data_IF_867829267878
#
_entry.id   IF_867829267878
#
_cell.length_a   1.000
_cell.length_b   1.000
_cell.length_c   1.000
_cell.angle_alpha   90.00
_cell.angle_beta   90.00
_cell.angle_gamma   90.00
#
_symmetry.space_group_name_H-M   'P 1'
#
loop_
_entity.id
_entity.type
_entity.pdbx_description
1 polymer ?
#
# COMPACT_ATOMS: atom_id res chain seq x y z
N UNK A 1 60.74 11.54 -70.86
CA UNK A 1 58.92 11.70 -70.50
C UNK A 1 58.49 11.15 -69.30
N UNK A 2 57.78 11.34 -68.54
CA UNK A 2 56.99 11.34 -67.66
C UNK A 2 56.31 10.28 -67.15
N UNK A 3 56.43 9.75 -65.77
CA UNK A 3 55.62 9.43 -64.22
C UNK A 3 55.06 8.15 -64.92
N UNK A 4 53.99 7.43 -63.82
CA UNK A 4 54.12 7.50 -62.24
C UNK A 4 54.22 6.24 -61.54
N UNK A 5 54.67 6.28 -59.65
CA UNK A 5 54.65 5.49 -59.21
C UNK A 5 53.56 4.00 -58.94
N UNK A 6 54.04 3.36 -58.56
CA UNK A 6 53.14 2.42 -57.30
C UNK A 6 53.27 2.64 -55.99
N UNK A 7 52.57 2.73 -55.50
CA UNK A 7 52.32 2.56 -53.87
C UNK A 7 51.77 1.36 -53.37
N UNK A 8 52.51 0.70 -52.46
CA UNK A 8 52.25 -0.76 -51.41
C UNK A 8 50.91 -0.18 -50.43
N UNK A 9 49.92 -0.25 -50.60
CA UNK A 9 49.07 -0.44 -49.23
C UNK A 9 49.61 -1.52 -48.38
N UNK A 10 49.46 -0.66 -47.19
CA UNK A 10 49.36 -2.02 -45.88
C UNK A 10 47.83 -2.55 -45.46
N UNK A 11 47.69 -3.54 -45.94
CA UNK A 11 46.42 -4.25 -45.27
C UNK A 11 46.66 -4.04 -43.75
N UNK A 12 45.36 -3.35 -43.74
CA UNK A 12 44.63 -3.31 -42.01
C UNK A 12 43.84 -4.15 -41.65
N UNK A 13 43.92 -5.71 -40.91
CA UNK A 13 42.59 -6.60 -40.20
C UNK A 13 42.00 -5.97 -39.52
N UNK A 14 40.87 -5.31 -39.68
CA UNK A 14 40.22 -5.21 -39.12
C UNK A 14 39.33 -6.23 -38.36
N UNK A 15 39.44 -6.26 -36.99
CA UNK A 15 38.59 -7.52 -36.28
C UNK A 15 37.72 -6.74 -35.73
N UNK A 16 36.48 -6.98 -36.54
CA UNK A 16 34.96 -6.75 -35.81
C UNK A 16 35.09 -7.95 -34.68
N UNK A 17 35.12 -6.90 -33.29
CA UNK A 17 34.70 -7.29 -32.22
C UNK A 17 32.79 -7.31 -32.33
N UNK A 18 32.40 -9.02 -32.69
CA UNK A 18 31.08 -8.84 -32.04
C UNK A 18 30.62 -8.38 -30.97
N UNK A 19 30.13 -7.22 -30.34
CA UNK A 19 29.30 -7.37 -29.14
C UNK A 19 28.45 -8.18 -29.42
N UNK A 20 28.51 -9.49 -28.36
CA UNK A 20 26.87 -10.19 -28.12
C UNK A 20 26.34 -9.12 -27.43
N UNK A 21 25.19 -8.30 -27.85
CA UNK A 21 24.31 -7.42 -26.75
C UNK A 21 23.39 -8.67 -25.97
N UNK A 22 23.52 -9.10 -24.99
CA UNK A 22 23.01 -9.76 -24.30
C UNK A 22 21.64 -8.85 -24.11
N UNK A 23 20.64 -9.32 -24.66
CA UNK A 23 18.98 -8.97 -25.21
C UNK A 23 18.84 -10.09 -24.35
N UNK A 24 18.56 -9.47 -22.38
CA UNK A 24 18.44 -10.29 -21.41
C UNK A 24 16.54 -10.18 -22.12
N UNK A 25 16.19 -11.39 -22.90
CA UNK A 25 14.48 -11.58 -22.69
C UNK A 25 13.92 -11.49 -22.04
N UNK A 26 13.13 -10.93 -21.18
CA UNK A 26 12.12 -10.89 -20.29
C UNK A 26 11.69 -12.61 -20.01
N UNK A 27 12.11 -12.95 -19.26
CA UNK A 27 12.20 -14.78 -18.99
C UNK A 27 10.81 -14.53 -18.39
N UNK A 28 9.78 -15.32 -18.70
CA UNK A 28 8.29 -15.55 -18.77
C UNK A 28 8.22 -16.02 -17.08
N UNK A 29 6.91 -16.00 -16.47
CA UNK A 29 7.04 -16.45 -15.26
C UNK A 29 6.50 -17.97 -15.06
N UNK A 30 8.10 -18.40 -14.12
CA UNK A 30 7.66 -19.46 -13.47
C UNK A 30 5.85 -19.95 -13.22
N UNK A 31 6.14 -21.19 -13.53
CA UNK A 31 4.75 -22.34 -13.16
C UNK A 31 5.42 -22.55 -11.65
N UNK A 32 4.26 -22.72 -10.94
CA UNK A 32 4.25 -23.88 -9.42
C UNK A 32 5.05 -23.02 -8.40
N UNK A 33 4.95 -21.77 -8.57
CA UNK A 33 5.74 -20.57 -7.41
C UNK A 33 4.64 -21.40 -6.31
N UNK A 34 5.53 -20.84 -4.98
CA UNK A 34 4.88 -21.39 -3.65
C UNK A 34 4.77 -20.03 -3.22
N UNK A 35 3.68 -18.72 -3.34
CA UNK A 35 3.47 -17.29 -2.83
C UNK A 35 2.86 -17.72 -1.20
N UNK A 36 3.13 -16.66 -0.48
CA UNK A 36 2.38 -16.65 1.08
C UNK A 36 2.51 -15.28 1.21
N UNK A 37 0.92 -14.86 1.28
CA UNK A 37 0.61 -13.92 1.59
C UNK A 37 0.65 -13.61 3.42
N UNK A 38 1.28 -12.96 3.86
CA UNK A 38 0.72 -12.60 5.38
C UNK A 38 0.46 -11.13 5.79
N UNK A 39 -1.03 -10.78 5.46
CA UNK A 39 -1.69 -9.33 5.68
C UNK A 39 -1.34 -9.30 7.24
N UNK A 40 -1.88 -8.01 7.98
CA UNK A 40 -1.49 -7.21 9.01
C UNK A 40 -2.07 -8.16 10.10
N UNK A 41 -3.59 -8.05 9.79
CA UNK A 41 -4.12 -9.48 10.32
C UNK A 41 -5.45 -10.04 9.76
N UNK A 42 -5.35 -11.34 9.83
CA UNK A 42 -6.15 -11.94 8.62
C UNK A 42 -7.19 -11.86 8.61
N UNK A 43 -8.16 -11.46 9.73
CA UNK A 43 -9.78 -11.48 9.73
C UNK A 43 -10.38 -9.75 9.55
N UNK A 44 -9.00 -9.04 9.18
CA UNK A 44 -9.70 -7.59 8.76
C UNK A 44 -10.04 -7.55 7.29
N UNK A 45 -11.56 -6.85 7.17
CA UNK A 45 -11.87 -6.81 5.59
C UNK A 45 -11.06 -6.74 4.61
N UNK A 46 -10.76 -5.49 4.59
CA UNK A 46 -9.54 -4.67 3.70
C UNK A 46 -8.53 -6.00 3.00
N UNK A 47 -7.81 -6.29 4.38
CA UNK A 47 -6.75 -7.48 3.94
C UNK A 47 -6.91 -9.15 3.43
N UNK A 48 -8.44 -8.94 3.51
CA UNK A 48 -9.38 -10.16 3.02
C UNK A 48 -9.39 -10.27 1.68
N UNK A 49 -10.14 -9.00 1.05
CA UNK A 49 -9.89 -8.41 -0.20
C UNK A 49 -8.95 -8.19 -1.24
N UNK A 50 -7.54 -7.66 -0.43
CA UNK A 50 -6.43 -7.73 -1.07
C UNK A 50 -5.77 -9.49 -1.45
N UNK A 51 -5.44 -9.93 -0.16
CA UNK A 51 -5.35 -11.70 -0.28
C UNK A 51 -5.55 -11.82 -1.61
N UNK A 52 -7.46 -12.26 -1.49
CA UNK A 52 -8.30 -12.56 -2.44
C UNK A 52 -7.74 -12.03 -4.00
N UNK A 53 -7.29 -11.09 -4.37
CA UNK A 53 -6.75 -10.15 -5.44
C UNK A 53 -5.46 -10.99 -5.70
N UNK A 54 -4.68 -10.91 -4.59
CA UNK A 54 -3.57 -12.16 -4.99
C UNK A 54 -3.50 -13.26 -4.83
N UNK A 55 -4.40 -14.24 -4.03
CA UNK A 55 -4.79 -15.59 -4.63
C UNK A 55 -5.45 -15.92 -6.11
N UNK A 56 -6.18 -14.68 -6.49
CA UNK A 56 -7.00 -15.40 -7.88
C UNK A 56 -5.50 -14.37 -8.76
N UNK A 57 -4.57 -14.07 -8.48
CA UNK A 57 -3.56 -13.79 -9.56
C UNK A 57 -2.34 -14.83 -9.33
N UNK A 58 -2.12 -15.32 -8.45
CA UNK A 58 -1.46 -16.57 -8.19
C UNK A 58 -1.42 -18.01 -9.03
N UNK A 59 -3.67 -17.89 -9.26
CA UNK A 59 -4.30 -18.87 -10.16
C UNK A 59 -3.84 -18.67 -11.98
N UNK A 60 -3.73 -17.61 -12.20
CA UNK A 60 -3.47 -17.40 -13.24
C UNK A 60 -2.11 -17.39 -13.78
N UNK A 61 -1.24 -17.83 -13.04
CA UNK A 61 0.19 -17.78 -13.36
C UNK A 61 0.64 -19.55 -12.44
N UNK A 62 -0.48 -20.40 -12.47
CA UNK A 62 -0.34 -21.48 -12.25
C UNK A 62 0.42 -21.90 -11.09
N UNK A 63 0.55 -21.11 -10.24
CA UNK A 63 1.19 -21.25 -8.58
C UNK A 63 0.36 -21.41 -7.74
N UNK A 64 0.84 -21.75 -6.55
CA UNK A 64 0.37 -22.38 -5.39
C UNK A 64 0.44 -21.36 -3.89
N UNK A 65 -0.58 -20.56 -3.96
CA UNK A 65 -1.16 -19.55 -3.24
C UNK A 65 -1.58 -19.76 -1.67
N UNK A 66 -1.32 -18.96 -0.56
CA UNK A 66 -1.96 -19.22 0.93
C UNK A 66 -1.48 -17.85 1.51
N UNK A 67 -2.92 -17.76 2.40
CA UNK A 67 -2.82 -16.95 3.69
C UNK A 67 -2.41 -16.99 4.63
N UNK A 68 -1.62 -16.38 5.62
CA UNK A 68 -1.33 -16.85 6.91
C UNK A 68 -0.70 -15.31 7.31
N UNK A 69 -1.55 -15.39 8.75
CA UNK A 69 -0.99 -14.25 9.83
C UNK A 69 -1.79 -14.43 10.80
N UNK A 70 -1.33 -13.65 11.96
CA UNK A 70 -1.92 -13.28 13.60
C UNK A 70 -3.42 -12.87 12.97
N UNK A 71 -4.20 -12.76 13.86
CA UNK A 71 -5.73 -12.30 14.51
C UNK A 71 -5.31 -11.41 15.09
N UNK A 72 -3.92 -10.24 15.87
CA UNK A 72 -4.01 -9.65 16.10
C UNK A 72 -2.49 -8.40 14.76
N UNK A 73 -2.94 -7.21 15.32
CA UNK A 73 -1.72 -6.33 14.79
C UNK A 73 -0.83 -6.01 15.47
N UNK A 74 -0.26 -6.74 16.07
CA UNK A 74 0.99 -6.62 16.55
C UNK A 74 2.03 -6.49 16.17
N UNK A 75 3.00 -5.71 16.45
CA UNK A 75 4.40 -5.29 16.06
C UNK A 75 5.18 -6.61 15.74
N UNK A 76 5.39 -7.33 16.51
CA UNK A 76 6.19 -8.76 16.12
C UNK A 76 5.33 -10.10 16.21
N UNK A 77 3.25 -9.76 15.85
CA UNK A 77 2.96 -10.77 15.72
C UNK A 77 2.80 -11.73 14.41
N UNK A 78 3.50 -11.14 13.24
CA UNK A 78 4.05 -11.87 12.18
C UNK A 78 5.26 -12.51 12.75
N UNK A 79 5.76 -12.56 13.12
CA UNK A 79 7.21 -13.49 12.99
C UNK A 79 6.92 -14.74 12.86
N UNK A 80 6.58 -15.55 13.64
CA UNK A 80 6.03 -16.82 13.86
C UNK A 80 5.58 -17.39 12.68
N UNK A 81 4.40 -16.50 12.03
CA UNK A 81 4.50 -16.56 10.47
C UNK A 81 5.66 -16.74 9.18
N UNK A 82 6.95 -15.91 9.17
CA UNK A 82 7.91 -15.65 8.53
C UNK A 82 8.54 -16.77 8.52
N UNK A 83 8.82 -17.28 9.94
CA UNK A 83 9.72 -18.93 10.01
C UNK A 83 8.89 -19.37 9.95
N UNK A 84 7.72 -19.69 10.24
CA UNK A 84 6.94 -21.06 9.25
C UNK A 84 7.18 -21.08 7.95
N UNK A 85 7.09 -19.81 7.18
CA UNK A 85 7.24 -19.96 6.05
C UNK A 85 8.99 -19.80 5.02
N UNK A 86 9.64 -19.67 6.03
CA UNK A 86 10.98 -20.46 5.72
C UNK A 86 11.15 -21.41 5.90
N UNK A 87 10.65 -21.91 6.99
CA UNK A 87 11.00 -23.41 7.05
C UNK A 87 9.94 -24.21 6.07
N UNK A 88 8.96 -23.89 5.46
CA UNK A 88 7.98 -24.48 4.72
C UNK A 88 8.93 -24.38 2.83
N UNK A 89 9.97 -23.50 3.09
CA UNK A 89 10.42 -23.07 1.47
C UNK A 89 9.84 -22.34 0.57
N UNK A 90 8.53 -21.14 1.07
CA UNK A 90 8.32 -20.82 -0.01
C UNK A 90 8.72 -19.80 -0.95
N UNK A 91 8.51 -19.70 -2.36
CA UNK A 91 9.51 -19.27 -3.22
C UNK A 91 9.61 -17.28 -2.97
N UNK A 92 8.25 -17.19 -2.34
CA UNK A 92 7.72 -15.69 -2.11
C UNK A 92 7.11 -15.67 -0.50
N UNK A 93 7.27 -14.07 0.24
CA UNK A 93 6.78 -14.08 1.26
C UNK A 93 6.23 -12.91 0.64
N UNK A 94 4.87 -12.01 0.25
CA UNK A 94 4.50 -11.06 0.18
C UNK A 94 3.89 -10.44 1.79
N UNK A 95 4.42 -9.29 2.48
CA UNK A 95 3.01 -8.86 3.72
C UNK A 95 2.90 -7.65 3.93
N UNK A 96 2.46 -7.00 4.93
CA UNK A 96 1.90 -6.07 4.85
C UNK A 96 2.45 -5.99 6.62
N UNK A 97 3.57 -4.78 6.75
CA UNK A 97 4.47 -4.99 8.06
C UNK A 97 3.17 -4.07 9.34
N UNK A 98 3.53 -4.77 10.11
CA UNK A 98 2.63 -4.63 11.59
C UNK A 98 3.53 -3.49 11.89
N UNK A 99 4.86 -3.04 12.06
CA UNK A 99 5.99 -2.46 12.36
C UNK A 99 6.99 -2.23 11.16
N UNK A 100 7.62 -1.21 11.01
CA UNK A 100 8.68 -1.23 10.09
C UNK A 100 9.58 -2.19 10.32
N UNK A 101 10.51 -2.18 11.88
CA UNK A 101 11.40 -3.08 11.56
C UNK A 101 11.30 -4.22 12.60
N UNK A 102 10.62 -4.51 13.41
CA UNK A 102 9.97 -5.80 14.16
C UNK A 102 10.14 -7.03 13.47
N UNK A 103 9.70 -6.81 12.14
CA UNK A 103 10.20 -8.01 11.17
C UNK A 103 11.68 -7.95 10.44
N UNK A 104 12.07 -7.14 9.99
CA UNK A 104 13.62 -6.75 9.56
C UNK A 104 14.31 -8.08 9.66
N UNK A 105 14.65 -8.70 10.93
CA UNK A 105 15.86 -9.15 11.13
C UNK A 105 15.12 -10.58 10.49
N UNK A 106 13.71 -11.14 10.42
CA UNK A 106 12.93 -12.18 9.90
C UNK A 106 13.36 -12.27 8.80
N UNK A 107 12.60 -11.08 7.96
CA UNK A 107 12.52 -11.03 6.39
C UNK A 107 14.15 -11.30 5.93
N UNK A 108 15.09 -10.94 6.59
CA UNK A 108 16.53 -10.97 6.05
C UNK A 108 16.50 -12.32 6.35
N UNK A 109 16.25 -12.74 6.77
CA UNK A 109 16.70 -14.47 7.18
C UNK A 109 15.85 -15.57 5.58
N UNK A 110 14.87 -14.65 5.58
CA UNK A 110 13.89 -15.46 4.61
C UNK A 110 14.89 -15.04 3.58
N UNK A 111 15.36 -14.06 3.24
CA UNK A 111 16.22 -13.58 1.73
C UNK A 111 17.34 -14.29 1.69
N UNK A 112 17.92 -14.26 2.67
CA UNK A 112 19.31 -15.17 2.42
C UNK A 112 19.23 -16.60 2.56
N UNK A 113 17.87 -17.56 2.37
CA UNK A 113 17.70 -18.59 2.03
C UNK A 113 17.06 -18.56 0.27
N UNK A 114 16.94 -17.49 -0.43
CA UNK A 114 16.41 -17.59 -1.69
C UNK A 114 15.13 -16.84 -1.68
N UNK A 115 14.47 -17.18 -0.47
CA UNK A 115 12.82 -16.54 -0.51
C UNK A 115 12.87 -14.56 -0.98
N UNK A 116 11.93 -14.95 -2.28
CA UNK A 116 11.57 -13.39 -2.17
C UNK A 116 10.84 -12.69 -1.33
N UNK A 117 11.21 -11.11 -0.89
CA UNK A 117 10.25 -10.92 -0.06
C UNK A 117 9.71 -9.51 -0.53
N UNK A 118 8.69 -9.38 -0.85
CA UNK A 118 7.79 -8.57 -0.92
C UNK A 118 6.97 -7.41 -0.07
N UNK A 119 6.82 -6.48 0.32
CA UNK A 119 5.82 -5.86 1.19
C UNK A 119 4.68 -5.11 0.49
N UNK A 120 3.62 -5.02 0.77
CA UNK A 120 2.30 -4.65 -0.03
C UNK A 120 1.85 -3.84 1.32
N UNK A 121 1.09 -2.57 1.26
CA UNK A 121 -0.10 -2.00 1.71
C UNK A 121 0.61 -1.11 2.94
N UNK A 122 1.56 -1.52 3.81
CA UNK A 122 2.34 -1.16 4.34
C UNK A 122 4.06 -2.01 4.44
N UNK A 123 4.39 -1.01 4.26
CA UNK A 123 6.28 -0.87 3.82
C UNK A 123 6.90 -1.41 5.34
N UNK A 124 8.06 -2.05 5.28
CA UNK A 124 9.45 -2.66 6.10
C UNK A 124 9.90 -1.35 6.11
N UNK A 125 11.28 -1.32 7.00
CA UNK A 125 12.73 -0.52 6.41
C UNK A 125 12.88 -1.38 5.49
N UNK A 126 13.73 -0.28 4.36
CA UNK A 126 14.01 -0.46 3.38
C UNK A 126 14.68 -1.98 2.93
N UNK A 127 15.83 -2.84 3.84
CA UNK A 127 16.71 -3.49 4.26
C UNK A 127 15.80 -4.51 4.13
N UNK A 128 14.38 -4.33 5.00
CA UNK A 128 13.26 -5.69 5.28
C UNK A 128 13.19 -6.59 3.80
N UNK A 129 13.20 -5.91 2.70
CA UNK A 129 12.27 -6.36 1.59
C UNK A 129 13.03 -5.60 0.23
N UNK A 130 12.57 -6.81 -1.04
CA UNK A 130 13.17 -5.85 -2.63
C UNK A 130 12.39 -5.15 -3.17
N UNK A 131 11.22 -5.46 -3.12
CA UNK A 131 9.74 -4.74 -3.67
C UNK A 131 9.05 -4.46 -2.40
N UNK A 132 8.47 -2.66 -2.58
CA UNK A 132 7.19 -2.27 -2.22
C UNK A 132 6.22 -2.33 -2.94
N UNK A 133 5.16 -3.04 -3.40
CA UNK A 133 3.47 -2.12 -3.70
C UNK A 133 3.06 -1.54 -2.96
N UNK A 134 3.07 -0.14 -3.09
CA UNK A 134 2.56 0.72 -2.52
C UNK A 134 0.62 0.66 -3.32
N UNK A 135 -0.04 1.62 -2.70
CA UNK A 135 -1.31 1.58 -2.90
C UNK A 135 -1.38 2.70 -3.80
N UNK A 136 -0.46 3.67 -3.08
CA UNK A 136 -0.13 4.82 -3.68
C UNK A 136 0.10 5.92 -3.21
N UNK A 137 0.90 7.21 -3.89
CA UNK A 137 2.18 7.57 -3.24
C UNK A 137 1.51 8.45 -1.81
N UNK A 138 2.45 7.98 -0.89
CA UNK A 138 1.99 8.72 0.48
C UNK A 138 1.90 10.14 0.71
N UNK A 139 2.79 10.53 0.29
CA UNK A 139 2.11 12.31 0.09
C UNK A 139 1.36 12.60 -0.48
N UNK A 140 1.00 12.16 -1.34
CA UNK A 140 -0.58 12.16 -2.49
C UNK A 140 -1.73 11.71 -1.08
N UNK A 141 -1.51 10.43 -0.60
CA UNK A 141 -2.65 10.48 0.47
C UNK A 141 -2.94 11.38 1.84
N UNK A 142 -1.65 12.21 2.53
CA UNK A 142 -1.45 12.38 3.10
C UNK A 142 -2.12 13.74 3.14
N UNK A 143 -1.55 14.49 2.07
CA UNK A 143 -1.81 16.24 1.98
C UNK A 143 -3.58 15.84 1.39
N UNK A 144 -3.73 14.95 0.38
CA UNK A 144 -5.23 14.80 -0.21
C UNK A 144 -6.20 14.37 1.49
N UNK A 145 -6.10 14.07 2.45
CA UNK A 145 -6.70 13.76 3.56
C UNK A 145 -6.46 15.71 4.24
N UNK A 146 -6.03 16.27 4.40
CA UNK A 146 -6.36 17.61 4.54
C UNK A 146 -6.81 18.46 3.58
N UNK A 147 -6.55 17.98 2.24
CA UNK A 147 -7.68 18.98 1.30
C UNK A 147 -8.42 18.54 1.85
N UNK A 148 -9.13 17.05 1.49
CA UNK A 148 -10.54 16.73 2.24
C UNK A 148 -11.02 17.03 3.21
N UNK A 149 -10.44 16.99 4.14
CA UNK A 149 -11.28 17.40 5.17
C UNK A 149 -11.52 18.86 5.56
N UNK A 150 -10.21 20.26 5.20
CA UNK A 150 -10.29 21.19 4.99
C UNK A 150 -11.65 21.73 3.81
N UNK A 151 -12.29 20.97 3.10
CA UNK A 151 -13.34 21.39 2.45
C UNK A 151 -14.73 21.05 3.10
N UNK A 152 -14.52 19.64 3.35
CA UNK A 152 -15.66 19.52 4.63
C UNK A 152 -15.91 19.90 6.09
N UNK A 153 -15.29 20.70 6.42
CA UNK A 153 -15.34 21.39 7.70
C UNK A 153 -15.52 23.28 7.28
N UNK A 154 -15.05 23.17 6.14
CA UNK A 154 -15.25 24.94 5.68
C UNK A 154 -13.53 25.08 5.68
N UNK A 155 -12.72 24.87 6.40
CA UNK A 155 -11.39 25.18 6.17
C UNK A 155 -10.63 26.05 7.71
N UNK A 156 -11.80 25.82 8.67
CA UNK A 156 -11.61 26.41 9.64
C UNK A 156 -11.77 25.23 10.96
N UNK A 157 -11.47 25.07 12.48
CA UNK A 157 -11.92 24.82 13.53
C UNK A 157 -11.01 23.59 13.74
N UNK A 158 -11.31 22.96 14.82
CA UNK A 158 -10.55 21.43 15.34
C UNK A 158 -11.02 20.19 14.83
N UNK A 159 -9.82 19.59 14.38
CA UNK A 159 -10.01 18.67 14.00
C UNK A 159 -8.92 17.08 14.65
N UNK A 160 -9.36 15.93 14.90
CA UNK A 160 -8.79 14.72 15.41
C UNK A 160 -8.66 13.79 13.85
N UNK A 161 -7.20 13.20 14.53
CA UNK A 161 -6.90 11.41 13.32
C UNK A 161 -7.48 10.42 14.35
N UNK A 162 -8.21 9.63 14.05
CA UNK A 162 -8.22 8.27 14.34
C UNK A 162 -7.55 7.18 13.82
N UNK A 163 -6.54 6.82 13.93
CA UNK A 163 -5.45 5.62 13.74
C UNK A 163 -5.75 4.41 13.74
N UNK A 164 -5.08 3.61 13.20
CA UNK A 164 -4.95 2.44 13.56
C UNK A 164 -4.42 2.17 15.21
N UNK A 165 -3.02 1.01 14.84
CA UNK A 165 -2.13 0.87 15.70
C UNK A 165 -1.16 1.93 15.85
N UNK A 166 -0.33 2.12 16.62
CA UNK A 166 0.78 3.24 16.90
C UNK A 166 1.79 3.04 16.33
N UNK A 167 2.23 1.75 15.84
CA UNK A 167 3.21 1.33 15.41
C UNK A 167 2.89 1.23 13.61
N UNK A 168 2.26 1.24 13.15
CA UNK A 168 1.46 0.69 11.99
C UNK A 168 2.16 2.03 10.89
N UNK A 169 2.92 1.63 10.08
CA UNK A 169 4.25 2.33 8.98
C UNK A 169 3.50 3.04 8.07
N UNK A 170 2.69 3.00 7.48
CA UNK A 170 1.40 3.26 6.47
C UNK A 170 1.03 4.38 7.10
N UNK A 171 0.10 4.26 8.13
CA UNK A 171 -0.90 5.20 8.70
C UNK A 171 0.01 6.36 9.44
N UNK A 172 1.41 5.72 10.11
CA UNK A 172 2.29 7.11 10.37
C UNK A 172 2.94 7.76 9.53
N UNK A 173 3.27 7.25 8.08
CA UNK A 173 3.58 8.04 7.08
C UNK A 173 2.53 8.81 6.83
N UNK A 174 1.50 9.12 6.54
CA UNK A 174 -0.07 9.34 6.19
C UNK A 174 0.34 10.44 6.93
N UNK A 175 0.24 10.17 7.97
CA UNK A 175 -0.16 11.32 9.30
C UNK A 175 1.11 12.02 9.51
N UNK A 176 2.14 11.57 9.48
CA UNK A 176 3.34 12.98 8.91
C UNK A 176 3.07 13.84 7.62
N UNK A 177 2.86 12.98 6.49
CA UNK A 177 2.32 13.71 5.16
C UNK A 177 0.98 14.89 5.57
N UNK A 178 0.14 14.43 6.56
CA UNK A 178 -0.85 15.05 6.57
C UNK A 178 -0.49 16.51 8.08
N UNK A 179 0.49 16.49 8.87
CA UNK A 179 1.34 17.37 9.39
C UNK A 179 1.67 18.45 8.75
N UNK A 180 2.76 17.77 7.56
CA UNK A 180 3.57 18.44 6.71
C UNK A 180 2.30 19.43 5.44
N UNK A 181 1.36 18.94 5.08
CA UNK A 181 0.21 19.87 4.45
C UNK A 181 -0.04 20.48 5.42
N UNK A 182 -0.84 20.88 6.60
CA UNK A 182 -1.32 21.20 7.32
C UNK A 182 -0.46 22.61 7.88
N UNK A 183 0.87 23.22 7.94
CA UNK A 183 2.05 23.96 7.75
C UNK A 183 1.63 24.75 6.90
N UNK A 184 1.15 24.25 5.98
CA UNK A 184 0.40 25.94 4.92
C UNK A 184 -0.04 27.13 4.84
N UNK A 185 0.00 28.24 4.73
CA UNK A 185 -1.01 29.11 5.86
C UNK A 185 -2.63 29.41 5.55
N UNK A 186 -2.75 28.39 3.88
CA UNK A 186 -4.15 27.63 3.59
C UNK A 186 -5.32 27.27 5.30
N UNK A 187 -4.44 26.33 5.77
CA UNK A 187 -4.33 26.11 6.92
C UNK A 187 -4.93 26.68 8.26
N UNK A 188 -4.25 27.51 8.21
CA UNK A 188 -3.96 28.22 9.68
C UNK A 188 -4.53 28.18 10.60
N UNK A 189 -6.04 28.61 10.24
CA UNK A 189 -7.12 28.54 10.99
C UNK A 189 -7.68 26.90 11.26
N UNK A 190 -6.52 25.89 11.17
CA UNK A 190 -7.46 24.50 11.48
C UNK A 190 -6.45 23.63 12.40
N UNK A 191 -6.74 23.10 13.69
CA UNK A 191 -6.06 22.61 14.60
C UNK A 191 -5.98 21.24 14.51
N UNK A 192 -5.44 20.05 14.65
CA UNK A 192 -5.32 19.19 14.91
C UNK A 192 -5.13 18.69 16.49
N UNK A 193 -6.22 18.59 17.32
CA UNK A 193 -6.41 18.40 18.60
C UNK A 193 -5.91 16.86 19.41
N UNK A 194 -5.74 15.73 18.57
CA UNK A 194 -6.05 14.75 18.58
C UNK A 194 -5.20 13.85 17.86
N UNK A 195 -4.08 12.67 17.77
CA UNK A 195 -3.93 11.05 17.25
C UNK A 195 -4.63 10.63 18.55
N UNK A 196 -6.04 10.08 17.87
CA UNK A 196 -5.97 8.93 18.84
C UNK A 196 -6.04 7.15 17.97
N UNK A 197 -5.83 5.97 18.64
CA UNK A 197 -5.76 4.54 17.91
C UNK A 197 -6.60 3.85 18.26
N UNK A 198 -7.26 4.02 17.64
CA UNK A 198 -8.50 2.00 17.14
C UNK A 198 -7.79 0.85 16.88
N UNK A 199 -6.63 0.69 17.14
CA UNK A 199 -5.48 -0.29 16.96
C UNK A 199 -6.34 -1.47 15.65
N UNK A 200 -7.08 -0.79 14.27
CA UNK A 200 -7.40 -1.56 13.71
C UNK A 200 -8.76 -2.51 13.98
N UNK A 201 -9.30 -2.31 15.50
CA UNK A 201 -10.36 -2.94 16.06
C UNK A 201 -11.55 -1.95 16.26
N UNK A 202 -12.68 -2.63 16.01
CA UNK A 202 -14.16 -2.05 15.24
C UNK A 202 -14.41 -1.65 16.58
N UNK A 203 -14.16 -2.16 18.10
CA UNK A 203 -15.21 -1.64 19.31
C UNK A 203 -14.18 -0.47 19.81
N UNK A 204 -12.88 -0.56 19.85
CA UNK A 204 -12.39 0.34 20.30
C UNK A 204 -12.34 1.54 19.15
N UNK A 205 -12.37 1.94 18.57
CA UNK A 205 -12.23 2.36 17.37
C UNK A 205 -13.47 3.77 17.74
N UNK A 206 -14.60 2.87 17.80
CA UNK A 206 -16.21 3.13 18.25
C UNK A 206 -15.90 3.95 19.67
N UNK A 207 -15.08 3.46 20.54
CA UNK A 207 -15.09 3.63 21.82
C UNK A 207 -13.92 5.41 21.75
N UNK A 208 -12.81 5.20 21.00
CA UNK A 208 -12.05 6.29 20.58
C UNK A 208 -12.96 7.11 20.01
N UNK A 209 -13.53 7.07 19.17
CA UNK A 209 -14.49 8.27 18.53
C UNK A 209 -15.38 8.99 19.13
N UNK A 210 -15.96 8.07 20.59
CA UNK A 210 -16.67 8.78 21.69
C UNK A 210 -15.88 9.58 22.37
N UNK A 211 -14.88 9.24 22.69
CA UNK A 211 -13.86 9.90 24.13
C UNK A 211 -12.93 11.36 23.34
N UNK A 212 -13.07 11.31 21.64
CA UNK A 212 -12.52 12.20 21.23
C UNK A 212 -13.78 13.34 21.25
N UNK A 213 -14.76 13.25 21.03
CA UNK A 213 -16.28 14.35 21.00
C UNK A 213 -16.50 14.58 22.46
N UNK A 214 -16.08 13.89 23.45
CA UNK A 214 -16.36 14.19 24.44
C UNK A 214 -14.93 15.10 25.62
N UNK A 215 -13.94 14.88 25.01
CA UNK A 215 -12.90 15.54 25.61
C UNK A 215 -12.80 16.79 24.61
N UNK A 216 -13.17 17.15 22.85
CA UNK A 216 -13.31 18.11 22.16
C UNK A 216 -14.88 18.54 21.78
N UNK A 217 -15.03 18.94 22.47
CA UNK A 217 -16.37 19.45 22.12
C UNK A 217 -16.64 20.67 20.66
N UNK A 218 -15.90 20.89 20.46
CA UNK A 218 -15.89 22.07 19.59
C UNK A 218 -15.25 21.25 18.17
N UNK A 219 -14.99 19.93 18.03
CA UNK A 219 -14.75 19.34 17.18
C UNK A 219 -15.23 19.42 16.14
N UNK A 220 -14.68 19.39 14.63
CA UNK A 220 -15.38 19.56 13.78
C UNK A 220 -15.51 18.80 13.00
N UNK A 221 -14.12 17.68 12.38
CA UNK A 221 -14.30 16.57 12.25
C UNK A 221 -13.54 15.29 12.19
N UNK A 222 -13.35 14.33 12.19
CA UNK A 222 -12.35 13.31 12.69
C UNK A 222 -12.08 12.68 11.02
N UNK A 223 -10.20 12.78 10.57
CA UNK A 223 -9.70 11.81 9.75
C UNK A 223 -9.36 10.48 10.13
N UNK A 224 -10.31 9.41 9.85
CA UNK A 224 -9.66 8.03 10.16
C UNK A 224 -9.21 7.31 8.73
N UNK A 225 -8.06 7.80 8.73
CA UNK A 225 -6.99 6.71 7.75
C UNK A 225 -6.42 5.25 7.87
N UNK A 226 -7.97 4.78 7.92
CA UNK A 226 -8.02 3.08 8.28
C UNK A 226 -9.78 2.56 8.01
N UNK A 227 -9.68 2.00 7.23
CA UNK A 227 -11.08 1.08 6.88
C UNK A 227 -11.82 0.54 7.78
N UNK A 228 -11.56 0.27 9.18
CA UNK A 228 -12.09 -0.68 10.39
C UNK A 228 -12.48 1.15 10.70
N UNK A 229 -11.47 2.22 11.49
CA UNK A 229 -11.43 3.64 12.13
C UNK A 229 -12.83 4.17 11.52
N UNK A 230 -12.64 4.01 10.27
CA UNK A 230 -13.64 5.13 9.54
C UNK A 230 -14.89 4.75 9.61
N UNK A 231 -15.11 3.29 9.94
CA UNK A 231 -16.58 2.16 9.36
C UNK A 231 -17.06 2.61 11.16
N UNK A 232 -16.62 2.32 11.98
CA UNK A 232 -16.37 2.50 13.60
C UNK A 232 -17.26 4.24 13.81
N UNK A 233 -16.48 5.13 13.19
CA UNK A 233 -16.28 6.54 13.04
C UNK A 233 -17.69 6.91 12.60
N UNK A 234 -17.62 6.59 11.20
CA UNK A 234 -19.28 6.84 10.84
C UNK A 234 -20.64 5.95 11.93
N UNK A 235 -20.22 4.92 11.92
CA UNK A 235 -21.14 4.13 12.96
C UNK A 235 -21.64 5.26 14.21
N UNK A 236 -21.24 5.11 15.08
CA UNK A 236 -20.63 6.22 16.26
C UNK A 236 -21.69 7.49 15.69
N UNK A 237 -20.75 8.52 14.85
CA UNK A 237 -21.49 9.75 14.38
C UNK A 237 -22.70 9.80 13.99
N UNK A 238 -23.77 8.66 13.29
CA UNK A 238 -24.67 8.25 13.03
C UNK A 238 -25.72 8.04 13.52
N UNK A 239 -25.46 7.81 14.78
CA UNK A 239 -26.20 7.34 15.83
C UNK A 239 -26.24 8.31 16.77
N UNK A 240 -25.72 9.34 16.69
CA UNK A 240 -25.04 10.66 18.07
C UNK A 240 -25.72 11.83 17.35
N UNK A 241 -25.80 12.85 18.77
CA UNK A 241 -26.19 14.43 18.26
C UNK A 241 -25.03 15.11 17.34
N UNK A 242 -24.24 14.36 17.70
CA UNK A 242 -22.54 14.80 16.09
C UNK A 242 -23.34 14.80 14.76
N UNK A 243 -24.29 13.63 14.31
CA UNK A 243 -24.90 13.70 13.18
C UNK A 243 -24.40 15.28 12.00
N UNK A 244 -24.28 14.84 11.43
CA UNK A 244 -24.24 16.67 10.46
C UNK A 244 -23.55 18.14 11.09
N UNK A 245 -22.75 17.70 12.42
CA UNK A 245 -22.23 18.43 13.33
C UNK A 245 -20.02 18.23 12.95
N UNK A 246 -20.04 17.17 13.06
CA UNK A 246 -18.94 16.82 13.00
C UNK A 246 -18.73 15.75 11.55
N UNK A 247 -17.65 15.97 10.55
CA UNK A 247 -17.54 15.47 9.80
C UNK A 247 -16.44 14.37 10.11
N UNK A 248 -16.77 13.30 9.19
CA UNK A 248 -16.06 12.01 8.93
C UNK A 248 -15.47 11.74 7.74
N UNK A 249 -14.07 11.94 7.69
CA UNK A 249 -13.44 11.22 6.53
C UNK A 249 -12.15 10.91 6.81
N UNK A 250 -11.46 9.76 5.67
CA UNK A 250 -10.56 9.05 5.58
C UNK A 250 -10.44 8.31 4.39
N UNK A 251 -9.68 6.76 4.99
CA UNK A 251 -9.45 6.34 4.08
C UNK A 251 -10.89 4.58 4.48
N UNK A 252 -11.71 4.50 3.52
CA UNK A 252 -12.75 3.57 4.04
C UNK A 252 -12.77 2.32 2.57
N UNK A 253 -13.90 1.35 2.29
CA UNK A 253 -13.85 0.36 1.58
C UNK A 253 -15.84 0.74 1.34
N UNK A 254 -15.80 1.23 -0.02
CA UNK A 254 -17.18 1.70 -0.98
C UNK A 254 -18.15 0.72 0.37
N UNK A 255 -18.08 -0.90 0.03
CA UNK A 255 -19.11 -1.36 0.99
C UNK A 255 -19.27 -0.90 2.13
N UNK A 256 -18.30 -0.99 2.99
CA UNK A 256 -18.52 -0.51 4.31
C UNK A 256 -19.08 0.55 4.89
N UNK A 257 -18.87 2.06 3.47
CA UNK A 257 -18.93 3.70 3.46
C UNK A 257 -20.63 3.64 2.85
N UNK A 258 -21.16 3.02 2.34
CA UNK A 258 -22.16 3.21 1.43
C UNK A 258 -23.39 3.80 2.00
N UNK A 259 -23.81 2.87 2.98
CA UNK A 259 -25.08 3.20 3.96
C UNK A 259 -24.68 4.56 4.52
N UNK A 260 -23.50 5.29 4.92
CA UNK A 260 -23.32 6.14 5.89
C UNK A 260 -22.78 7.19 4.43
N UNK A 261 -22.76 7.12 3.62
CA UNK A 261 -22.99 8.27 2.63
C UNK A 261 -23.92 8.13 2.35
N UNK A 262 -24.94 7.25 1.94
CA UNK A 262 -26.50 7.39 1.96
C UNK A 262 -27.19 8.18 2.66
N UNK A 263 -26.94 8.21 3.64
CA UNK A 263 -27.91 8.49 5.04
C UNK A 263 -27.28 9.90 5.16
N UNK A 264 -26.14 10.62 4.91
CA UNK A 264 -25.64 12.17 4.79
C UNK A 264 -24.11 11.94 5.56
N UNK A 265 -24.12 10.95 6.61
CA UNK A 265 -23.19 10.94 8.01
C UNK A 265 -21.58 11.21 7.23
N UNK A 266 -21.57 10.78 6.40
CA UNK A 266 -20.57 10.70 5.43
C UNK A 266 -20.22 11.69 3.97
N UNK A 267 -19.77 12.58 3.78
CA UNK A 267 -20.17 13.49 2.02
C UNK A 267 -18.68 12.73 1.73
N UNK A 268 -17.54 12.56 1.81
CA UNK A 268 -16.72 12.08 0.60
C UNK A 268 -15.24 11.47 1.59
N UNK A 269 -14.73 10.27 1.07
CA UNK A 269 -13.87 9.85 1.85
C UNK A 269 -12.83 9.24 0.92
N UNK A 270 -11.43 8.47 0.47
CA UNK A 270 -11.04 8.02 -0.10
C UNK A 270 -10.18 6.62 0.05
N UNK A 271 -9.85 6.11 -1.37
CA UNK A 271 -9.09 4.60 -1.11
C UNK A 271 -8.51 4.53 -2.55
N UNK A 272 -8.46 3.09 -2.94
CA UNK A 272 -8.18 2.52 -3.56
C UNK A 272 -8.53 1.19 -3.88
N UNK A 273 -8.87 0.14 -4.91
CA UNK A 273 -8.87 -1.16 -5.00
C UNK A 273 -7.79 -2.39 -4.62
N UNK A 274 -8.35 -2.45 -3.48
CA UNK A 274 -7.24 -3.62 -2.33
C UNK A 274 -7.67 -4.90 -3.03
N UNK A 275 -8.15 -4.74 -4.08
CA UNK A 275 -8.18 -6.22 -4.94
C UNK A 275 -7.28 -5.98 -6.02
N UNK A 276 -6.75 -5.45 -6.47
CA UNK A 276 -5.67 -5.02 -7.41
C UNK A 276 -4.59 -4.92 -6.54
N UNK A 277 -4.47 -4.34 -5.51
CA UNK A 277 -3.21 -4.28 -4.76
C UNK A 277 -2.46 -5.25 -4.47
N UNK A 278 -3.49 -6.27 -4.13
CA UNK A 278 -2.24 -7.76 -3.69
C UNK A 278 -2.35 -8.70 -5.30
N UNK A 279 -3.33 -8.50 -6.17
CA UNK A 279 -3.39 -8.68 -7.38
C UNK A 279 -1.89 -8.26 -8.58
N UNK A 280 -1.55 -6.99 -7.95
CA UNK A 280 -0.40 -6.83 -8.02
C UNK A 280 0.81 -6.86 -7.40
N UNK A 281 0.98 -7.25 -6.19
CA UNK A 281 1.80 -7.73 -5.38
C UNK A 281 1.95 -9.20 -5.25
N UNK A 282 1.33 -9.91 -5.72
CA UNK A 282 1.40 -11.32 -6.27
C UNK A 282 1.85 -11.57 -7.54
N UNK A 283 2.00 -10.68 -8.66
CA UNK A 283 2.77 -10.29 -9.93
C UNK A 283 4.23 -9.99 -9.39
N UNK A 284 4.74 -8.98 -9.08
CA UNK A 284 6.13 -8.54 -8.06
C UNK A 284 6.60 -9.73 -7.64
N UNK A 285 5.62 -10.22 -6.98
CA UNK A 285 6.69 -11.39 -6.34
C UNK A 285 6.94 -12.74 -6.86
N UNK A 286 6.17 -13.39 -8.02
CA UNK A 286 6.44 -14.02 -8.98
C UNK A 286 7.63 -13.39 -10.14
N UNK A 287 7.19 -12.48 -10.34
CA UNK A 287 8.20 -11.69 -11.50
C UNK A 287 9.31 -11.68 -11.28
N UNK A 288 9.89 -11.56 -9.63
CA UNK A 288 10.95 -11.71 -8.95
C UNK A 288 11.54 -12.67 -8.32
N UNK A 289 10.56 -13.55 -8.41
CA UNK A 289 10.85 -15.18 -7.81
C UNK A 289 11.05 -15.62 -9.14
N UNK A 290 11.06 -15.33 -10.68
CA UNK A 290 11.11 -16.05 -11.74
C UNK A 290 12.74 -15.87 -12.47
N UNK A 291 12.82 -14.33 -11.74
CA UNK A 291 14.36 -13.93 -12.13
C UNK A 291 13.69 -13.22 -13.61
N UNK A 292 12.45 -12.62 -13.96
CA UNK A 292 11.82 -11.82 -15.02
C UNK A 292 12.01 -10.41 -14.06
N UNK A 293 12.23 -10.11 -13.72
CA UNK A 293 13.11 -8.92 -12.97
C UNK A 293 13.81 -9.34 -11.60
N UNK A 294 14.93 -8.24 -11.63
CA UNK A 294 15.86 -8.24 -10.34
C UNK A 294 15.49 -6.99 -9.42
N UNK A 295 14.47 -6.22 -9.72
CA UNK A 295 14.25 -5.51 -8.26
C UNK A 295 14.95 -4.07 -8.36
N UNK A 296 15.38 -4.08 -9.61
CA UNK A 296 16.12 -2.51 -9.67
C UNK A 296 15.03 -0.98 -10.73
N UNK A 297 15.38 -0.37 -10.07
CA UNK A 297 14.52 0.94 -10.09
C UNK A 297 14.67 0.82 -11.82
N UNK A 298 13.53 1.13 -12.54
CA UNK A 298 13.70 1.40 -14.02
C UNK A 298 12.79 -0.14 -14.53
N UNK A 299 13.70 -0.74 -13.93
CA UNK A 299 12.88 -2.00 -14.86
C UNK A 299 11.05 -2.12 -14.53
N UNK A 300 10.92 -3.35 -15.31
CA UNK A 300 9.44 -3.31 -15.90
C UNK A 300 8.62 -4.81 -15.71
N UNK A 301 7.70 -4.77 -15.51
CA UNK A 301 7.20 -6.38 -15.64
C UNK A 301 5.58 -6.34 -16.14
N UNK A 302 5.02 -6.57 -16.75
CA UNK A 302 3.55 -7.40 -17.29
C UNK A 302 3.08 -7.74 -15.80
N UNK A 303 1.60 -7.24 -15.42
CA UNK A 303 1.24 -7.45 -14.76
C UNK A 303 -0.37 -7.63 -14.68
N UNK A 304 -0.55 -8.82 -15.44
CA UNK A 304 -1.80 -9.46 -15.94
C UNK A 304 -2.55 -8.49 -16.47
N UNK A 305 -3.74 -8.41 -15.99
CA UNK A 305 -4.77 -7.40 -16.15
C UNK A 305 -4.63 -5.62 -15.91
N UNK A 306 -3.42 -5.29 -15.38
CA UNK A 306 -3.13 -3.95 -14.48
C UNK A 306 -1.93 -3.86 -15.64
N UNK A 307 -1.84 -4.33 -16.87
CA UNK A 307 -0.65 -4.37 -17.97
C UNK A 307 0.79 -3.93 -17.19
N UNK A 308 1.26 -3.52 -17.90
CA UNK A 308 2.44 -3.23 -17.93
C UNK A 308 3.24 -2.13 -16.26
N UNK A 309 3.80 -2.68 -15.24
CA UNK A 309 4.33 -1.50 -14.55
C UNK A 309 5.85 -1.61 -14.13
N UNK A 310 6.58 -0.39 -13.80
CA UNK A 310 7.82 0.18 -13.29
C UNK A 310 8.18 0.22 -11.75
N UNK A 311 8.79 -0.09 -11.91
CA UNK A 311 9.83 -0.14 -10.42
C UNK A 311 10.21 1.11 -10.03
N UNK A 312 9.18 1.95 -9.76
CA UNK A 312 10.00 2.92 -9.00
C UNK A 312 11.39 2.90 -7.83
N UNK A 313 11.78 4.46 -7.69
CA UNK A 313 12.89 4.57 -6.16
C UNK A 313 12.62 3.16 -5.44
N UNK A 314 13.86 3.25 -4.60
CA UNK A 314 14.20 2.33 -3.67
C UNK A 314 12.69 0.84 -3.73
N UNK A 315 12.41 0.22 -5.20
CA UNK A 315 11.56 -0.73 -5.18
C UNK A 315 10.31 -0.56 -5.23
N UNK A 316 9.70 0.73 -5.17
CA UNK A 316 8.68 1.19 -4.87
C UNK A 316 7.36 1.05 -6.11
N UNK A 317 6.44 0.05 -6.16
CA UNK A 317 5.74 -0.02 -7.56
C UNK A 317 4.24 0.92 -6.81
N UNK A 318 4.25 1.64 -7.68
CA UNK A 318 2.29 2.50 -6.97
C UNK A 318 1.75 1.28 -8.25
N UNK A 319 0.26 1.15 -6.93
CA UNK A 319 -0.61 0.85 -8.14
C UNK A 319 -1.39 1.82 -8.47
N UNK A 320 -1.75 2.86 -8.20
CA UNK A 320 -2.76 4.38 -8.79
C UNK A 320 -2.71 5.51 -8.08
N UNK A 321 -3.28 6.50 -8.91
CA UNK A 321 -4.15 7.31 -7.76
C UNK A 321 -5.44 7.03 -6.56
N UNK A 322 -5.49 7.38 -5.58
CA UNK A 322 -6.36 7.17 -4.30
C UNK A 322 -7.67 7.81 -5.38
N UNK A 323 -8.94 6.89 -5.14
CA UNK A 323 -10.46 7.42 -5.93
C UNK A 323 -11.15 8.37 -4.56
N UNK A 324 -11.38 9.27 -4.84
CA UNK A 324 -12.65 9.74 -3.49
C UNK A 324 -13.58 9.37 -4.11
N UNK A 325 -14.60 8.62 -3.16
CA UNK A 325 -15.64 8.03 -2.80
C UNK A 325 -16.84 9.16 -2.56
N UNK A 326 -17.88 9.56 -3.26
CA UNK A 326 -19.12 10.36 -2.74
C UNK A 326 -20.28 9.48 -2.96
N UNK A 327 -21.46 10.65 -3.12
CA UNK A 327 -22.52 9.97 -3.01
C UNK A 327 -23.08 9.54 -4.80
N UNK A 328 -21.98 10.30 -5.87
CA UNK A 328 -22.16 10.29 -7.53
C UNK A 328 -21.81 9.02 -7.57
N UNK A 329 -20.44 8.58 -7.04
CA UNK A 329 -19.87 6.81 -7.30
C UNK A 329 -19.80 5.70 -6.65
N UNK A 330 -20.37 6.25 -5.36
CA UNK A 330 -19.99 5.27 -4.19
C UNK A 330 -21.00 3.98 -4.97
N UNK A 331 -21.77 3.63 -5.75
CA UNK A 331 -22.28 2.59 -6.28
C UNK A 331 -21.97 2.04 -7.60
N UNK A 332 -20.82 2.60 -8.33
CA UNK A 332 -20.06 1.85 -9.08
C UNK A 332 -18.96 1.05 -8.54
N UNK A 333 -18.35 0.88 -7.37
CA UNK A 333 -17.61 0.28 -6.37
C UNK A 333 -18.20 -0.73 -5.67
N UNK A 334 -17.72 -1.94 -5.60
CA UNK A 334 -17.95 -3.48 -4.61
C UNK A 334 -16.84 -4.10 -4.16
N UNK A 335 -16.12 -3.21 -3.52
CA UNK A 335 -15.04 -3.87 -2.41
C UNK A 335 -15.52 -3.05 -1.11
#
# INVERSE_FOLDING_TARGET
MFKPLRHTGTAALCVALLAISCAAGAAGLKSGLKIAFVPKQINNPYEVIADDGGMAAIKEFNGAGKVVGPSDAGASSQVQYINTLITQRQDAIVIAANDANAVVPYLKKAMSQGIKVVTFDSDTAPEGRQLFVNQANAEGIGRGQIQLVSKLMGGEGEFAVLSATPNATNQNTWIKWMQEELKKPEYSKMKLVKIAYGNDDDQKSFVETQGLLQAYPNLKAIIAPTTVGIAAAARYISTSSSKGKVAVTGLGTPNQMRAFVKNGTVKAFQLWDPNQLGYLAAYAAASLSSGAISGKEGESFDAGKLGKRTIGPKGEIILGPPTTFDASNIDNFNF
#
